data_IF_346052086996
#
_entry.id   IF_346052086996
#
_cell.length_a   1.000
_cell.length_b   1.000
_cell.length_c   1.000
_cell.angle_alpha   90.00
_cell.angle_beta   90.00
_cell.angle_gamma   90.00
#
_symmetry.space_group_name_H-M   'P 1'
#
loop_
_entity.id
_entity.type
_entity.pdbx_description
1 polymer ?
#
# COMPACT_ATOMS: atom_id res chain seq x y z
N UNK A 1 -3.97 -30.46 1.81
CA UNK A 1 -3.98 -29.41 2.32
C UNK A 1 -2.87 -28.89 2.39
N UNK A 2 -2.59 -27.78 1.70
CA UNK A 2 -0.95 -27.13 1.31
C UNK A 2 -0.70 -26.54 3.13
N UNK A 3 1.02 -26.49 3.12
CA UNK A 3 1.47 -25.60 3.97
C UNK A 3 0.76 -24.27 4.54
N UNK A 4 -0.49 -24.12 4.01
CA UNK A 4 -0.60 -22.92 4.27
C UNK A 4 -2.04 -22.93 4.85
N UNK A 5 -2.76 -24.59 5.34
CA UNK A 5 -4.16 -25.05 5.40
C UNK A 5 -5.25 -24.45 4.64
N UNK A 6 -5.20 -24.38 3.03
CA UNK A 6 -5.89 -23.95 2.02
C UNK A 6 -6.00 -25.16 1.15
N UNK A 7 -7.03 -25.18 0.42
CA UNK A 7 -6.94 -26.44 -0.51
C UNK A 7 -6.78 -25.47 -1.68
N UNK A 8 -5.58 -25.75 -2.77
CA UNK A 8 -5.47 -24.77 -3.93
C UNK A 8 -7.03 -24.54 -4.78
N UNK A 9 -8.17 -24.89 -4.83
CA UNK A 9 -9.57 -24.30 -5.27
C UNK A 9 -9.77 -23.10 -4.51
N UNK A 10 -9.83 -22.85 -3.57
CA UNK A 10 -10.14 -21.27 -2.63
C UNK A 10 -9.26 -20.25 -2.41
N UNK A 11 -8.22 -20.55 -3.00
CA UNK A 11 -7.02 -19.48 -3.18
C UNK A 11 -7.45 -18.56 -4.50
N UNK A 12 -8.23 -17.21 -3.76
CA UNK A 12 -8.55 -16.63 -5.21
C UNK A 12 -7.61 -16.11 -6.20
N UNK A 13 -6.72 -15.27 -5.34
CA UNK A 13 -5.70 -14.42 -5.87
C UNK A 13 -4.09 -14.40 -4.92
N UNK A 14 -3.53 -14.17 -5.77
CA UNK A 14 -1.80 -14.61 -4.86
C UNK A 14 -1.09 -13.52 -5.27
N UNK A 15 -0.69 -12.35 -4.44
CA UNK A 15 0.14 -11.60 -5.06
C UNK A 15 1.40 -11.07 -4.42
N UNK A 16 2.52 -10.92 -5.31
CA UNK A 16 3.88 -10.51 -4.49
C UNK A 16 3.86 -8.97 -3.85
N UNK A 17 4.45 -9.27 -2.30
CA UNK A 17 4.21 -7.54 -2.20
C UNK A 17 5.54 -7.41 -1.55
N UNK A 18 5.86 -6.46 -0.68
CA UNK A 18 7.21 -5.71 -0.14
C UNK A 18 8.01 -5.45 -0.68
N UNK A 19 9.44 -5.81 -0.57
CA UNK A 19 10.64 -5.60 -0.90
C UNK A 19 10.94 -5.84 -2.28
N UNK A 20 10.49 -7.11 -3.08
CA UNK A 20 10.55 -7.34 -4.09
C UNK A 20 9.55 -6.63 -4.67
N UNK A 21 8.12 -6.42 -4.25
CA UNK A 21 7.37 -5.53 -5.36
C UNK A 21 7.44 -3.88 -5.38
N UNK A 22 8.70 -3.79 -4.42
CA UNK A 22 8.78 -2.08 -4.11
C UNK A 22 10.33 -1.95 -4.47
N UNK A 23 11.38 -2.46 -4.82
CA UNK A 23 12.51 -2.31 -5.53
C UNK A 23 13.59 -2.70 -4.33
N UNK A 24 13.47 -2.93 -3.06
CA UNK A 24 14.03 -3.32 -1.89
C UNK A 24 14.72 -4.64 -2.07
N UNK A 25 14.22 -5.93 -3.08
CA UNK A 25 14.13 -7.20 -2.44
C UNK A 25 15.47 -7.48 -2.60
N UNK A 26 16.63 -8.03 -1.85
CA UNK A 26 17.85 -8.77 -2.47
C UNK A 26 17.77 -10.31 -2.73
N UNK A 27 18.71 -11.27 -3.24
CA UNK A 27 18.02 -12.63 -3.57
C UNK A 27 18.46 -13.46 -2.08
N UNK A 28 18.27 -13.31 -0.91
CA UNK A 28 18.09 -13.89 0.15
C UNK A 28 16.10 -13.34 0.92
N UNK A 29 16.18 -12.41 0.37
CA UNK A 29 14.82 -11.61 0.73
C UNK A 29 13.28 -12.71 0.88
N UNK A 30 13.00 -12.93 1.81
CA UNK A 30 11.79 -13.75 1.70
C UNK A 30 10.72 -13.14 0.59
N UNK A 31 9.75 -13.99 0.51
CA UNK A 31 8.70 -13.71 -0.35
C UNK A 31 7.88 -12.86 0.38
N UNK A 32 7.41 -11.84 0.56
CA UNK A 32 6.05 -11.02 1.08
C UNK A 32 4.60 -11.44 0.12
N UNK A 33 3.99 -11.91 0.42
CA UNK A 33 2.76 -12.76 -0.17
C UNK A 33 1.31 -11.98 0.43
N UNK A 34 0.36 -11.38 -0.30
CA UNK A 34 -0.71 -11.35 0.13
C UNK A 34 -2.08 -12.50 -0.98
N UNK A 35 -2.40 -13.40 0.13
CA UNK A 35 -3.24 -14.58 -0.39
C UNK A 35 -4.84 -13.89 -0.27
N UNK A 36 -5.84 -13.68 -1.74
CA UNK A 36 -6.83 -13.61 -1.08
C UNK A 36 -7.57 -14.99 -1.09
N UNK A 37 -8.63 -15.76 -0.49
CA UNK A 37 -8.86 -16.94 -0.24
C UNK A 37 -10.77 -16.78 0.39
N UNK A 38 -11.75 -18.03 -0.19
CA UNK A 38 -12.57 -18.32 0.26
C UNK A 38 -13.19 -19.77 0.96
N UNK A 39 -12.31 -19.80 1.46
CA UNK A 39 -12.05 -20.82 2.76
C UNK A 39 -13.03 -21.01 3.74
N UNK A 40 -14.12 -21.50 4.13
CA UNK A 40 -15.00 -20.91 4.73
C UNK A 40 -15.02 -21.79 6.17
N UNK A 41 -13.83 -22.63 6.65
CA UNK A 41 -13.74 -22.97 7.54
C UNK A 41 -13.20 -22.33 8.51
N UNK A 42 -12.29 -22.33 9.89
CA UNK A 42 -12.19 -21.92 11.21
C UNK A 42 -11.11 -20.54 10.95
N UNK A 43 -10.77 -20.47 9.95
CA UNK A 43 -10.19 -19.16 9.11
C UNK A 43 -11.41 -17.74 8.71
N UNK A 44 -12.36 -18.22 8.98
CA UNK A 44 -13.58 -17.68 8.72
C UNK A 44 -12.99 -15.37 8.39
N UNK A 45 -12.86 -15.31 9.11
CA UNK A 45 -12.61 -13.85 9.79
C UNK A 45 -11.10 -12.97 9.90
N UNK A 46 -10.40 -13.37 9.67
CA UNK A 46 -8.89 -13.11 10.72
C UNK A 46 -7.82 -13.08 9.55
N UNK A 47 -7.36 -11.76 8.93
CA UNK A 47 -5.97 -11.97 8.12
C UNK A 47 -4.98 -12.48 9.35
N UNK A 48 -4.26 -13.38 8.60
CA UNK A 48 -3.44 -14.54 9.39
C UNK A 48 -2.19 -14.10 8.49
N UNK A 49 -1.03 -14.29 9.31
CA UNK A 49 0.28 -14.25 8.86
C UNK A 49 1.11 -15.41 9.36
N UNK A 50 1.85 -15.86 8.03
CA UNK A 50 2.47 -17.14 8.18
C UNK A 50 3.75 -16.92 7.90
N UNK A 51 4.69 -17.15 8.64
CA UNK A 51 6.44 -17.01 8.23
C UNK A 51 6.99 -18.07 8.29
N UNK A 52 7.71 -18.35 7.19
CA UNK A 52 8.65 -19.52 6.86
C UNK A 52 10.09 -18.50 6.48
N UNK A 53 11.47 -19.07 6.69
CA UNK A 53 12.77 -18.42 6.26
C UNK A 53 12.71 -17.78 4.86
N UNK A 54 11.28 -18.69 3.74
CA UNK A 54 11.46 -18.55 2.56
C UNK A 54 10.19 -17.43 2.29
N UNK A 55 8.94 -17.27 2.95
CA UNK A 55 7.83 -16.80 2.74
C UNK A 55 7.56 -16.09 4.16
N UNK A 56 6.80 -14.64 3.75
CA UNK A 56 5.58 -14.19 4.43
C UNK A 56 4.86 -14.03 4.36
N UNK A 57 3.48 -14.80 4.34
CA UNK A 57 2.20 -15.03 3.86
C UNK A 57 1.21 -14.13 4.59
N UNK A 58 0.75 -13.20 4.02
CA UNK A 58 -0.58 -12.72 4.86
C UNK A 58 -1.99 -13.20 3.97
N UNK A 59 -2.94 -13.95 4.92
CA UNK A 59 -4.20 -14.53 3.90
C UNK A 59 -4.95 -13.84 4.70
N UNK A 60 -5.80 -13.60 3.24
CA UNK A 60 -7.44 -12.53 3.59
C UNK A 60 -7.94 -13.07 2.80
N UNK A 61 -8.89 -13.05 3.58
CA UNK A 61 -11.12 -13.44 3.51
C UNK A 61 -11.23 -12.83 2.45
N UNK A 62 -12.10 -13.12 1.46
CA UNK A 62 -12.48 -12.84 -0.23
C UNK A 62 -13.43 -11.75 0.32
N UNK A 63 -14.48 -11.67 1.61
CA UNK A 63 -14.75 -10.63 1.81
C UNK A 63 -14.14 -9.26 2.72
N UNK A 64 -13.25 -9.87 3.30
CA UNK A 64 -12.60 -8.87 3.93
C UNK A 64 -11.98 -7.82 2.97
N UNK A 65 -11.00 -8.65 1.83
CA UNK A 65 -10.80 -7.92 0.82
C UNK A 65 -11.18 -7.14 -0.10
N UNK A 66 -12.83 -7.60 -0.27
CA UNK A 66 -13.42 -6.60 -1.21
C UNK A 66 -13.81 -5.51 -0.41
N UNK A 67 -14.08 -5.99 1.08
CA UNK A 67 -14.36 -4.53 1.71
C UNK A 67 -12.96 -3.53 1.95
N UNK A 68 -12.08 -3.87 2.04
CA UNK A 68 -10.96 -2.87 2.26
C UNK A 68 -10.77 -2.03 0.88
N UNK A 69 -10.94 -3.42 -0.14
CA UNK A 69 -10.80 -2.71 -1.82
C UNK A 69 -12.06 -1.40 -2.33
N UNK A 70 -12.76 -1.80 -1.21
CA UNK A 70 -14.25 -0.65 -1.62
C UNK A 70 -13.90 0.36 -0.77
N UNK A 71 -13.41 0.51 0.47
CA UNK A 71 -12.78 1.13 1.69
C UNK A 71 -11.69 2.11 0.68
N UNK A 72 -11.12 1.54 -0.32
CA UNK A 72 -9.67 2.42 -1.03
C UNK A 72 -8.66 1.73 0.30
N UNK A 73 -8.71 1.02 1.14
CA UNK A 73 -7.25 0.81 1.40
C UNK A 73 -6.07 1.25 0.85
N UNK A 74 -4.53 1.79 1.10
CA UNK A 74 -4.17 1.46 0.03
C UNK A 74 -3.33 0.84 -0.32
N UNK A 75 -2.63 -0.49 0.20
CA UNK A 75 -2.28 -1.34 -0.49
C UNK A 75 -2.78 -2.31 -1.04
N UNK A 76 -4.74 -2.49 -0.69
CA UNK A 76 -5.34 -3.54 -1.24
C UNK A 76 -5.85 -2.57 -3.13
N UNK A 77 -5.62 -1.41 -2.81
CA UNK A 77 -5.87 -0.77 -4.22
C UNK A 77 -4.95 -0.64 -4.91
N UNK A 78 -3.63 -0.40 -4.65
CA UNK A 78 -2.38 -0.51 -5.70
C UNK A 78 -1.86 -1.73 -5.66
N UNK A 79 -2.17 -3.05 -5.52
CA UNK A 79 -2.42 -4.20 -5.85
C UNK A 79 -3.33 -4.76 -6.45
N UNK A 80 -4.40 -3.95 -7.22
CA UNK A 80 -5.49 -3.83 -8.34
C UNK A 80 -4.13 -3.82 -9.59
N UNK A 81 -3.30 -3.28 -9.43
CA UNK A 81 -2.57 -2.74 -10.96
C UNK A 81 -1.14 -3.76 -10.58
N UNK A 82 -0.71 -4.81 -9.64
CA UNK A 82 0.60 -5.23 -9.73
C UNK A 82 0.64 -6.03 -10.68
N UNK A 83 1.81 -6.34 -10.94
CA UNK A 83 2.88 -5.85 -12.82
C UNK A 83 2.81 -6.98 -13.08
N UNK A 84 3.01 -8.20 -11.66
CA UNK A 84 2.76 -9.43 -12.19
C UNK A 84 2.47 -10.70 -11.04
N UNK A 85 0.82 -10.14 -10.78
CA UNK A 85 0.35 -11.51 -10.09
C UNK A 85 0.13 -13.06 -10.52
N UNK A 86 0.54 -13.65 -9.37
CA UNK A 86 0.96 -14.88 -9.88
C UNK A 86 -0.59 -16.16 -9.79
N UNK A 87 -1.47 -15.18 -9.50
CA UNK A 87 -2.81 -15.57 -9.43
C UNK A 87 -3.57 -14.77 -9.18
N UNK A 88 -4.66 -14.52 -10.55
CA UNK A 88 -5.97 -13.61 -10.18
C UNK A 88 -6.92 -14.51 -10.81
N UNK A 89 -8.06 -15.05 -10.09
CA UNK A 89 -9.22 -15.42 -10.07
C UNK A 89 -10.31 -14.80 -9.45
N UNK A 90 -10.47 -13.40 -8.71
CA UNK A 90 -11.21 -12.63 -8.48
C UNK A 90 -11.11 -10.92 -9.03
N UNK A 91 -11.77 -10.90 -9.66
CA UNK A 91 -11.59 -8.76 -10.39
C UNK A 91 -12.35 -7.90 -9.83
N UNK A 92 -11.27 -7.12 -9.52
CA UNK A 92 -12.12 -5.99 -8.57
C UNK A 92 -13.68 -5.35 -9.44
N UNK A 93 -13.81 -6.13 -10.34
CA UNK A 93 -14.97 -5.44 -10.90
C UNK A 93 -16.04 -6.50 -10.50
N UNK A 94 -15.64 -7.64 -10.27
CA UNK A 94 -16.59 -8.54 -9.82
C UNK A 94 -17.10 -8.61 -8.46
N UNK A 95 -15.95 -7.95 -7.75
CA UNK A 95 -16.30 -7.19 -6.19
C UNK A 95 -16.95 -5.73 -6.04
N UNK A 96 -17.75 -5.33 -7.31
CA UNK A 96 -18.18 -4.05 -7.25
C UNK A 96 -17.10 -3.11 -7.03
N UNK A 97 -16.30 -3.35 -7.51
CA UNK A 97 -15.18 -2.04 -6.96
C UNK A 97 -15.32 -1.28 -7.80
N UNK A 98 -15.83 0.28 -7.87
CA UNK A 98 -15.56 1.48 -8.25
C UNK A 98 -14.42 3.13 -7.85
N UNK A 99 -13.27 2.58 -8.57
CA UNK A 99 -12.42 3.89 -8.31
C UNK A 99 -12.86 4.92 -8.07
N UNK A 100 -12.60 5.69 -6.96
CA UNK A 100 -13.16 6.84 -6.65
C UNK A 100 -12.05 8.09 -6.04
N UNK A 101 -12.03 8.46 -6.45
CA UNK A 101 -10.25 10.07 -6.72
C UNK A 101 -10.51 10.47 -5.05
N UNK A 102 -11.91 10.68 -4.34
CA UNK A 102 -12.19 11.65 -3.18
C UNK A 102 -12.07 10.62 -2.00
N UNK A 103 -11.98 9.01 -1.85
CA UNK A 103 -12.15 8.59 -1.30
C UNK A 103 -10.49 7.91 -1.35
N UNK A 104 -10.10 7.48 -2.77
CA UNK A 104 -8.28 7.31 -2.38
C UNK A 104 -7.88 8.70 -1.78
N UNK A 105 -7.89 10.05 -2.14
CA UNK A 105 -7.69 10.98 -1.13
C UNK A 105 -7.71 10.71 0.27
N UNK A 106 -8.94 10.43 0.78
CA UNK A 106 -9.44 10.24 2.18
C UNK A 106 -8.36 9.30 2.95
N UNK A 107 -8.32 8.12 2.28
CA UNK A 107 -7.87 6.93 2.64
C UNK A 107 -6.46 6.99 2.90
N UNK A 108 -5.69 7.66 1.76
CA UNK A 108 -4.34 8.14 2.16
C UNK A 108 -3.84 8.66 3.01
N UNK A 109 -5.00 9.86 3.17
CA UNK A 109 -4.36 11.20 3.98
C UNK A 109 -4.46 10.44 5.61
N UNK A 110 -5.97 9.91 5.79
CA UNK A 110 -5.90 9.65 7.02
C UNK A 110 -4.96 8.07 7.69
N UNK A 111 -4.35 7.12 6.16
CA UNK A 111 -3.33 6.58 6.90
C UNK A 111 -1.99 7.28 6.77
N UNK A 112 -1.61 7.94 6.05
CA UNK A 112 -0.57 8.99 6.64
C UNK A 112 -0.51 9.42 7.66
N UNK A 113 -1.50 10.57 8.25
CA UNK A 113 -1.71 10.98 9.68
C UNK A 113 -1.16 9.71 10.81
N UNK A 114 -1.81 8.46 10.30
CA UNK A 114 -1.68 7.53 11.42
C UNK A 114 0.37 6.80 11.27
N UNK A 115 0.43 6.58 10.12
CA UNK A 115 2.01 6.15 10.14
C UNK A 115 2.95 7.67 10.50
N UNK A 116 2.67 8.41 10.28
CA UNK A 116 3.49 9.72 10.91
C UNK A 116 3.90 9.99 12.41
N UNK A 117 1.94 9.70 12.75
CA UNK A 117 2.13 9.52 14.28
C UNK A 117 3.09 8.06 14.89
N UNK A 118 2.61 7.43 13.92
CA UNK A 118 3.32 5.85 14.55
C UNK A 118 4.94 5.70 14.55
N UNK A 119 5.52 7.09 13.42
CA UNK A 119 6.73 6.97 12.88
C UNK A 119 7.64 7.92 14.67
N UNK A 120 6.84 8.91 14.76
CA UNK A 120 7.26 9.48 16.30
C UNK A 120 6.97 8.74 17.03
N UNK A 121 6.27 8.30 17.48
CA UNK A 121 6.61 7.56 18.31
C UNK A 121 7.72 5.95 18.53
N UNK A 122 7.62 5.79 17.27
CA UNK A 122 8.96 4.63 17.59
C UNK A 122 10.26 5.50 17.59
N UNK A 123 10.60 6.88 17.63
CA UNK A 123 11.99 7.57 17.41
C UNK A 123 11.87 7.77 18.99
N UNK A 124 10.60 8.29 19.81
CA UNK A 124 10.20 8.69 20.71
C UNK A 124 10.12 7.77 21.70
N UNK A 125 10.20 6.15 21.67
CA UNK A 125 10.68 5.20 22.34
C UNK A 125 11.82 5.02 23.39
N UNK A 126 12.19 3.97 24.23
CA UNK A 126 13.11 4.63 25.08
C UNK A 126 13.57 2.42 25.20
N UNK A 127 14.82 1.98 24.58
CA UNK A 127 15.55 2.87 23.50
C UNK A 127 14.83 3.67 21.94
N UNK A 128 15.16 3.93 21.72
CA UNK A 128 14.21 4.57 19.94
C UNK A 128 14.72 3.27 19.05
N UNK A 129 13.40 3.05 18.55
CA UNK A 129 13.18 2.45 17.51
C UNK A 129 13.36 2.76 16.11
N UNK A 130 14.75 2.86 15.68
CA UNK A 130 15.08 3.95 14.05
C UNK A 130 15.01 3.18 13.27
N UNK A 131 14.78 1.74 12.89
CA UNK A 131 14.56 1.07 12.07
C UNK A 131 12.92 0.81 11.72
N UNK A 132 12.36 0.76 12.62
CA UNK A 132 10.66 0.95 12.68
C UNK A 132 10.11 2.22 12.21
N UNK A 133 10.79 3.32 12.56
CA UNK A 133 10.55 4.46 12.25
C UNK A 133 10.86 4.65 10.42
N UNK A 134 11.84 4.37 10.11
CA UNK A 134 12.52 4.37 8.79
C UNK A 134 12.00 3.35 7.81
N UNK A 135 11.43 2.53 8.11
CA UNK A 135 10.44 1.80 7.64
C UNK A 135 9.00 2.37 7.52
N UNK A 136 8.40 3.12 8.55
CA UNK A 136 7.00 3.58 8.70
C UNK A 136 6.81 5.05 7.78
N UNK A 137 8.18 5.51 8.25
CA UNK A 137 8.11 6.89 7.07
C UNK A 137 8.25 6.57 5.73
N UNK A 138 9.30 5.24 5.24
CA UNK A 138 9.09 4.96 3.90
C UNK A 138 7.70 4.57 3.38
N UNK A 139 7.05 3.68 4.16
CA UNK A 139 5.73 3.45 3.91
C UNK A 139 5.08 4.25 3.79
N UNK A 140 4.91 5.07 4.22
CA UNK A 140 4.03 6.71 4.45
C UNK A 140 4.42 7.39 3.09
N UNK A 141 5.80 7.07 2.51
CA UNK A 141 5.89 8.71 1.55
C UNK A 141 5.96 7.78 0.65
N UNK A 142 5.92 6.09 0.35
CA UNK A 142 5.94 5.68 -0.71
C UNK A 142 4.44 5.56 -1.39
N UNK A 143 3.38 5.67 0.08
CA UNK A 143 1.63 5.20 -0.31
C UNK A 143 1.24 6.35 -0.96
N UNK A 144 1.94 7.69 -0.55
CA UNK A 144 1.18 9.16 -0.92
C UNK A 144 1.68 8.88 -2.67
N UNK A 145 3.38 8.68 -3.21
CA UNK A 145 3.56 8.37 -4.07
C UNK A 145 2.94 8.08 -5.34
N UNK A 146 2.76 6.32 -4.62
CA UNK A 146 2.00 6.03 -5.98
C UNK A 146 0.34 6.18 -5.45
N UNK A 147 -0.49 6.84 -4.82
CA UNK A 147 -1.63 7.24 -4.69
C UNK A 147 -1.21 8.30 -6.35
N UNK A 148 -0.07 9.18 -5.86
CA UNK A 148 0.11 9.89 -7.13
C UNK A 148 -0.47 9.95 -8.26
N UNK A 149 0.01 8.51 -8.47
CA UNK A 149 0.37 8.29 -10.22
C UNK A 149 -0.93 7.88 -10.15
N UNK A 150 -1.59 6.79 -9.08
CA UNK A 150 -3.36 6.19 -9.34
C UNK A 150 -4.27 7.32 -9.69
N UNK A 151 -4.14 8.36 -8.95
CA UNK A 151 -4.81 9.74 -9.67
C UNK A 151 -4.58 10.38 -10.83
N UNK A 152 -3.46 10.59 -11.05
CA UNK A 152 -2.76 10.88 -12.49
C UNK A 152 -2.96 10.40 -13.35
N UNK A 153 -2.93 8.76 -13.74
CA UNK A 153 -2.78 7.99 -14.19
C UNK A 153 -3.82 6.91 -14.55
N UNK A 154 -4.53 7.09 -13.32
CA UNK A 154 -5.54 6.23 -13.33
C UNK A 154 -5.30 4.36 -13.12
N UNK A 155 -3.54 4.32 -13.17
CA UNK A 155 -3.39 3.03 -12.41
C UNK A 155 -1.70 3.75 -12.10
N UNK A 156 -1.01 2.94 -10.94
CA UNK A 156 0.07 2.67 -10.87
C UNK A 156 1.03 2.47 -11.71
N UNK A 157 2.35 2.95 -12.33
CA UNK A 157 2.68 2.81 -12.99
C UNK A 157 4.21 2.75 -12.54
N UNK A 158 4.97 2.69 -11.72
CA UNK A 158 6.55 2.64 -10.67
C UNK A 158 5.68 2.11 -9.23
N UNK A 159 6.01 0.91 -9.52
CA UNK A 159 5.75 0.49 -7.85
C UNK A 159 7.21 0.82 -6.89
N UNK A 160 9.18 0.97 -8.25
CA UNK A 160 9.65 1.52 -7.60
C UNK A 160 10.23 2.87 -6.93
N UNK A 161 8.82 3.81 -7.45
CA UNK A 161 9.23 5.44 -7.15
C UNK A 161 9.67 5.24 -6.03
N UNK A 162 9.48 4.85 -5.03
CA UNK A 162 10.66 5.01 -3.35
C UNK A 162 11.47 4.54 -3.23
N UNK A 163 12.33 4.02 -4.06
CA UNK A 163 13.44 2.83 -4.26
C UNK A 163 14.78 4.06 -3.22
N UNK A 164 14.92 5.16 -4.38
CA UNK A 164 15.85 6.32 -3.52
C UNK A 164 15.73 6.90 -2.59
N UNK A 165 13.91 7.22 -1.92
CA UNK A 165 13.60 7.56 -0.84
C UNK A 165 14.70 5.92 0.58
N UNK A 166 14.18 4.86 -0.03
CA UNK A 166 14.92 3.66 0.73
C UNK A 166 16.21 4.38 1.01
N UNK A 167 16.87 4.22 0.12
CA UNK A 167 18.48 4.64 0.03
C UNK A 167 19.01 5.67 1.35
N UNK A 168 18.33 7.22 0.80
CA UNK A 168 18.36 8.03 1.95
C UNK A 168 18.06 7.92 2.85
N UNK A 169 16.64 7.20 3.80
CA UNK A 169 16.24 7.07 4.73
C UNK A 169 17.07 5.82 5.62
N UNK A 170 17.65 5.08 4.84
CA UNK A 170 18.68 4.24 5.57
C UNK A 170 20.38 4.69 6.29
N UNK A 171 20.60 5.98 5.20
CA UNK A 171 21.58 6.60 5.84
C UNK A 171 21.68 7.52 6.68
N UNK A 172 20.91 7.94 7.52
CA UNK A 172 19.65 8.81 8.26
C UNK A 172 20.23 8.08 10.00
N UNK A 173 20.61 8.36 11.06
CA UNK A 173 21.21 7.80 12.05
C UNK A 173 20.49 8.32 13.29
N UNK A 174 20.06 9.97 13.23
CA UNK A 174 19.25 10.69 14.12
C UNK A 174 18.26 9.94 14.59
N UNK A 175 18.29 9.98 16.15
CA UNK A 175 16.78 9.74 16.69
C UNK A 175 16.28 11.06 17.39
N UNK A 176 16.60 12.21 16.80
CA UNK A 176 15.84 13.31 17.23
C UNK A 176 14.14 13.30 16.40
N UNK A 177 13.26 13.21 16.96
CA UNK A 177 11.84 13.62 15.99
C UNK A 177 12.00 14.74 15.21
N UNK A 178 12.32 16.25 15.99
CA UNK A 178 12.60 17.36 15.55
C UNK A 178 13.38 17.14 14.27
N UNK A 179 14.41 16.90 13.99
CA UNK A 179 15.64 16.25 12.70
C UNK A 179 14.41 15.61 11.39
N UNK A 180 13.61 14.70 11.86
CA UNK A 180 13.05 13.86 10.57
C UNK A 180 11.65 14.57 10.68
N UNK A 181 10.81 15.61 11.62
CA UNK A 181 9.80 16.32 10.89
C UNK A 181 10.86 17.67 10.16
N UNK A 182 11.86 17.90 11.04
CA UNK A 182 12.26 18.92 9.65
C UNK A 182 12.62 18.79 8.05
N UNK A 183 13.14 17.56 8.05
CA UNK A 183 13.40 16.92 7.05
C UNK A 183 12.17 16.55 5.84
N UNK A 184 11.41 15.65 6.93
CA UNK A 184 10.38 14.70 5.83
C UNK A 184 8.88 15.16 5.76
N UNK A 185 8.65 16.34 6.72
CA UNK A 185 7.57 16.77 7.01
C UNK A 185 6.88 17.49 5.43
N UNK A 186 7.95 18.77 5.29
CA UNK A 186 7.47 19.40 3.90
C UNK A 186 7.29 18.87 2.50
N UNK A 187 7.55 17.10 2.20
CA UNK A 187 7.92 16.15 1.24
C UNK A 187 6.41 15.71 1.49
N UNK A 188 6.13 14.92 2.49
CA UNK A 188 4.86 15.14 3.03
C UNK A 188 3.64 16.24 2.56
N UNK A 189 3.78 16.83 3.49
CA UNK A 189 2.53 18.50 3.09
C UNK A 189 2.72 18.72 1.28
N UNK A 190 4.24 18.71 0.71
CA UNK A 190 3.90 18.74 -0.93
C UNK A 190 3.00 17.56 -1.48
N UNK A 191 3.14 16.03 -1.21
CA UNK A 191 2.73 15.09 -1.79
C UNK A 191 1.29 15.01 -1.43
N UNK A 192 0.89 15.32 -0.38
CA UNK A 192 -0.69 15.64 0.17
C UNK A 192 -1.36 16.66 -0.57
N UNK A 193 -0.18 17.98 -0.65
CA UNK A 193 -1.40 18.76 -1.34
C UNK A 193 -1.17 18.54 -2.93
N UNK A 194 -0.28 18.01 -3.82
CA UNK A 194 -0.18 16.87 -4.87
C UNK A 194 -1.36 16.25 -4.92
N UNK A 195 -1.96 15.23 -4.11
CA UNK A 195 -2.77 14.33 -3.81
C UNK A 195 -4.44 14.85 -3.76
N UNK A 196 -4.46 16.30 -3.18
CA UNK A 196 -5.36 16.51 -3.15
C UNK A 196 -6.14 17.36 -4.41
N UNK A 197 -4.94 18.19 -5.12
CA UNK A 197 -5.28 18.85 -6.56
C UNK A 197 -5.74 18.04 -7.59
N UNK A 198 -5.37 16.41 -7.38
CA UNK A 198 -5.36 15.35 -8.38
C UNK A 198 -6.76 14.56 -8.22
N UNK A 199 -6.84 14.83 -6.87
CA UNK A 199 -8.59 14.19 -6.29
C UNK A 199 -10.23 15.41 -6.55
N UNK A 200 -9.51 16.37 -7.45
CA UNK A 200 -10.46 17.21 -7.73
C UNK A 200 -10.90 16.69 -9.44
N UNK A 201 -12.13 16.48 -9.66
CA UNK A 201 -12.70 15.78 -10.56
C UNK A 201 -12.37 16.98 -11.78
N UNK A 202 -11.74 16.83 -12.87
CA UNK A 202 -11.31 17.80 -13.76
C UNK A 202 -13.13 18.01 -14.47
N UNK A 203 -13.60 18.91 -14.44
CA UNK A 203 -14.75 19.15 -15.03
C UNK A 203 -15.08 18.47 -16.32
N UNK A 204 -15.68 17.31 -16.70
CA UNK A 204 -15.75 17.18 -18.13
C UNK A 204 -16.79 18.44 -19.14
N UNK A 205 -16.35 19.14 -19.70
CA UNK A 205 -16.63 20.07 -19.95
C UNK A 205 -17.40 19.19 -21.11
N UNK A 206 -18.79 19.11 -21.35
CA UNK A 206 -19.69 18.46 -22.10
C UNK A 206 -19.02 18.91 -23.67
N UNK A 207 -18.99 17.66 -24.78
CA UNK A 207 -18.17 17.79 -25.81
C UNK A 207 -19.15 19.47 -26.62
N UNK A 208 -20.52 19.29 -26.82
CA UNK A 208 -21.34 20.15 -27.15
C UNK A 208 -21.35 22.04 -26.57
N UNK A 209 -20.24 22.20 -26.20
CA UNK A 209 -19.21 23.58 -25.32
C UNK A 209 -18.23 23.34 -25.91
N UNK A 210 -17.48 22.34 -26.63
CA UNK A 210 -15.96 22.64 -26.90
C UNK A 210 -16.23 23.35 -28.63
N UNK A 211 -17.32 23.67 -29.29
CA UNK A 211 -17.53 23.60 -30.51
C UNK A 211 -18.67 25.01 -30.63
N UNK A 212 -18.14 26.07 -29.92
CA UNK A 212 -18.96 27.04 -29.29
C UNK A 212 -18.08 28.61 -29.62
#
# INVERSE_FOLDING_TARGET
VGLLGLRNRDVLNVFCCGSRLFGGGWPGSCYELLLVHRAKDHMRLTTRNLTSPFVCATLVHAEEWATRLRDHQPLELFLTWHPYPWRLRLSPLELGFVHQPKKVLHSLVTNSLSDWKQACEYLQATPPQLRQARETLLRLLRQCMLGCELLEHGRVIDFTVAETLRQELEGYDSTSWLWWQTTFEPRLEELQTRLRRLAIPIPVVPAHLLDS
#
